data_IF_254286837892
#
_entry.id   IF_254286837892
#
_cell.length_a   1.000
_cell.length_b   1.000
_cell.length_c   1.000
_cell.angle_alpha   90.00
_cell.angle_beta   90.00
_cell.angle_gamma   90.00
#
_symmetry.space_group_name_H-M   'P 1'
#
loop_
_entity.id
_entity.type
_entity.pdbx_description
1 polymer ?
#
# COMPACT_ATOMS: atom_id res chain seq x y z
N UNK A 1 12.72 26.23 18.68
CA UNK A 1 11.55 25.11 18.77
C UNK A 1 11.97 24.59 19.95
N UNK A 2 10.95 24.50 20.74
CA UNK A 2 11.06 23.95 22.36
C UNK A 2 11.30 22.12 22.47
N UNK A 3 12.02 22.00 23.48
CA UNK A 3 12.40 20.83 23.99
C UNK A 3 11.20 19.74 23.67
N UNK A 4 10.06 20.50 24.58
CA UNK A 4 8.72 19.65 24.81
C UNK A 4 7.93 19.09 22.96
N UNK A 5 8.09 20.01 22.11
CA UNK A 5 7.64 20.01 20.81
C UNK A 5 8.74 18.53 20.17
N UNK A 6 9.84 18.68 20.41
CA UNK A 6 10.64 17.50 19.80
C UNK A 6 10.53 15.98 20.07
N UNK A 7 10.12 16.33 21.69
CA UNK A 7 9.40 15.15 22.00
C UNK A 7 8.41 14.22 21.50
N UNK A 8 7.61 15.26 21.20
CA UNK A 8 6.04 14.97 21.09
C UNK A 8 6.39 14.82 19.69
N UNK A 9 6.89 15.46 18.89
CA UNK A 9 7.40 15.41 17.33
C UNK A 9 7.72 13.27 17.23
N UNK A 10 8.55 13.45 18.07
CA UNK A 10 9.43 11.66 18.11
C UNK A 10 8.43 10.40 18.51
N UNK A 11 8.17 11.29 19.71
CA UNK A 11 6.41 9.79 20.28
C UNK A 11 5.81 10.03 19.20
N UNK A 12 5.35 10.86 18.12
CA UNK A 12 3.91 10.67 17.42
C UNK A 12 4.92 9.85 16.54
N UNK A 13 6.07 10.05 15.95
CA UNK A 13 6.60 9.49 15.20
C UNK A 13 6.72 7.70 14.96
N UNK A 14 7.14 7.86 15.95
CA UNK A 14 7.43 6.15 16.36
C UNK A 14 5.71 5.42 16.53
N UNK A 15 5.21 6.02 17.14
CA UNK A 15 3.84 5.40 17.14
C UNK A 15 3.44 5.03 16.01
N UNK A 16 3.73 6.21 14.94
CA UNK A 16 2.99 5.97 13.43
C UNK A 16 4.20 4.29 12.85
N UNK A 17 4.97 4.61 13.15
CA UNK A 17 5.88 3.28 12.74
C UNK A 17 5.55 1.95 13.11
N UNK A 18 5.08 2.20 14.17
CA UNK A 18 4.75 0.77 14.88
C UNK A 18 3.44 0.30 14.29
N UNK A 19 2.32 1.53 14.47
CA UNK A 19 0.95 1.20 13.45
C UNK A 19 1.43 0.85 12.44
N UNK A 20 1.91 1.53 11.21
CA UNK A 20 2.08 0.84 9.96
C UNK A 20 3.09 -0.25 9.69
N UNK A 21 3.68 -0.72 10.68
CA UNK A 21 4.41 -1.77 10.54
C UNK A 21 3.05 -2.81 11.03
N UNK A 22 2.52 -2.97 12.41
CA UNK A 22 1.26 -3.82 12.51
C UNK A 22 0.29 -3.82 11.45
N UNK A 23 -0.37 -2.66 10.74
CA UNK A 23 -0.86 -2.72 10.15
C UNK A 23 -0.22 -3.98 8.59
N UNK A 24 0.99 -3.13 8.14
CA UNK A 24 1.36 -4.32 7.24
C UNK A 24 1.34 -5.98 7.53
N UNK A 25 1.77 -6.09 8.68
CA UNK A 25 1.49 -7.43 9.00
C UNK A 25 -0.11 -7.97 8.97
N UNK A 26 -0.99 -7.23 9.41
CA UNK A 26 -1.71 -7.87 9.19
C UNK A 26 -2.19 -8.09 7.80
N UNK A 27 -1.80 -7.48 6.84
CA UNK A 27 -2.95 -7.01 5.54
C UNK A 27 -1.90 -8.70 5.07
N UNK A 28 -0.79 -8.70 4.74
CA UNK A 28 -0.11 -9.67 4.77
C UNK A 28 -0.22 -11.22 5.10
N UNK A 29 -0.67 -11.20 6.61
CA UNK A 29 -1.45 -12.24 7.01
C UNK A 29 -3.11 -12.50 6.59
N UNK A 30 -3.17 -11.67 6.19
CA UNK A 30 -4.65 -11.46 5.91
C UNK A 30 -4.96 -12.31 4.32
N UNK A 31 -3.73 -11.73 3.40
CA UNK A 31 -3.29 -12.18 2.14
C UNK A 31 -2.73 -13.34 2.14
N UNK A 32 -1.99 -14.38 2.59
CA UNK A 32 -1.57 -15.76 3.23
C UNK A 32 -2.51 -16.29 3.33
N UNK A 33 -3.74 -15.96 4.34
CA UNK A 33 -4.62 -16.69 4.58
C UNK A 33 -5.46 -17.20 3.11
N UNK A 34 -5.89 -15.83 3.00
CA UNK A 34 -6.52 -16.12 1.63
C UNK A 34 -6.44 -16.18 0.33
N UNK A 35 -5.37 -16.01 0.01
CA UNK A 35 -4.63 -16.46 -1.56
C UNK A 35 -3.30 -17.29 -1.29
N UNK A 36 -2.69 -17.74 -0.06
CA UNK A 36 -1.53 -18.35 0.27
C UNK A 36 -0.50 -17.25 -0.68
N UNK A 37 -0.47 -16.60 -1.24
CA UNK A 37 0.49 -15.54 -0.96
C UNK A 37 0.55 -14.25 -0.24
N UNK A 38 2.04 -13.49 -0.16
CA UNK A 38 2.16 -12.29 0.72
C UNK A 38 1.42 -11.28 0.26
N UNK A 39 0.61 -9.94 0.60
CA UNK A 39 0.11 -8.98 -0.11
C UNK A 39 0.91 -8.22 -1.52
N UNK A 40 2.15 -8.27 -1.15
CA UNK A 40 2.93 -7.38 -2.37
C UNK A 40 3.31 -8.33 -3.49
N UNK A 41 3.15 -10.17 -3.37
CA UNK A 41 3.05 -10.49 -4.20
C UNK A 41 2.01 -10.76 -5.04
N UNK A 42 0.63 -10.32 -4.40
CA UNK A 42 -0.65 -10.66 -4.73
C UNK A 42 -0.79 -9.60 -5.56
N UNK A 43 -0.33 -8.10 -5.04
CA UNK A 43 0.14 -6.70 -6.19
C UNK A 43 0.51 -6.92 -7.32
N UNK A 44 1.55 -8.08 -7.24
CA UNK A 44 2.35 -7.59 -8.46
C UNK A 44 1.46 -8.51 -9.24
N UNK A 45 1.25 -9.83 -8.89
CA UNK A 45 0.58 -11.09 -9.83
C UNK A 45 -0.59 -10.82 -10.48
N UNK A 46 -1.53 -9.89 -9.25
CA UNK A 46 -2.59 -10.07 -9.45
C UNK A 46 -3.27 -8.39 -8.91
N UNK A 47 -2.98 -7.56 -9.92
CA UNK A 47 -3.10 -6.58 -8.30
C UNK A 47 -4.79 -5.81 -8.19
N UNK A 48 -5.35 -6.11 -9.30
CA UNK A 48 -6.88 -5.80 -8.99
C UNK A 48 -7.72 -6.23 -8.30
N UNK A 49 -7.20 -7.83 -8.50
CA UNK A 49 -7.62 -8.56 -7.46
C UNK A 49 -7.37 -8.39 -5.69
N UNK A 50 -5.69 -7.69 -5.79
CA UNK A 50 -5.27 -7.31 -4.60
C UNK A 50 -5.82 -6.33 -4.02
N UNK A 51 -6.31 -5.36 -4.70
CA UNK A 51 -7.06 -4.09 -4.87
C UNK A 51 -8.47 -4.32 -4.50
N UNK A 52 -8.93 -5.43 -4.66
CA UNK A 52 -10.22 -5.35 -4.37
C UNK A 52 -10.54 -6.02 -2.88
N UNK A 53 -9.46 -6.99 -2.85
CA UNK A 53 -9.10 -7.55 -1.07
C UNK A 53 -9.17 -6.65 -0.45
N UNK A 54 -8.43 -5.89 -1.00
CA UNK A 54 -7.97 -4.38 0.49
C UNK A 54 -9.41 -3.84 0.80
N UNK A 55 -10.38 -3.30 0.08
CA UNK A 55 -11.58 -2.50 -0.10
C UNK A 55 -11.97 -3.48 0.52
N UNK A 56 -12.28 -5.44 0.43
CA UNK A 56 -13.28 -6.23 1.51
C UNK A 56 -12.59 -6.39 2.60
N UNK A 57 -10.60 -6.05 2.83
CA UNK A 57 -10.51 -5.94 4.12
C UNK A 57 -10.99 -4.71 4.81
N UNK A 58 -11.03 -3.41 4.57
CA UNK A 58 -10.91 -2.44 4.95
C UNK A 58 -11.94 -2.08 5.23
N UNK A 59 -13.45 -2.72 4.27
CA UNK A 59 -14.68 -2.31 4.31
C UNK A 59 -14.72 -0.46 3.61
N UNK A 60 -13.73 -0.49 3.08
CA UNK A 60 -13.89 0.97 2.69
C UNK A 60 -12.50 1.40 1.39
N UNK A 61 -13.29 1.64 0.55
CA UNK A 61 -12.55 2.11 -0.90
C UNK A 61 -11.14 3.20 -0.49
N UNK A 62 -11.80 4.16 0.23
CA UNK A 62 -10.94 5.10 0.95
C UNK A 62 -9.35 4.94 1.50
N UNK A 63 -9.64 4.09 2.23
CA UNK A 63 -8.80 3.27 3.14
C UNK A 63 -7.62 2.77 2.49
N UNK A 64 -8.23 1.30 1.25
CA UNK A 64 -7.72 0.89 0.35
C UNK A 64 -6.73 1.43 -0.81
N UNK A 65 -7.22 2.67 -1.26
CA UNK A 65 -6.67 3.55 -1.89
C UNK A 65 -5.40 4.42 -0.89
N UNK A 66 -5.72 4.78 0.46
CA UNK A 66 -4.74 5.31 1.14
C UNK A 66 -3.45 4.19 1.13
N UNK A 67 -3.86 3.09 1.56
CA UNK A 67 -2.85 1.79 1.77
C UNK A 67 -2.01 1.86 0.23
N UNK A 68 -2.57 1.69 -0.68
CA UNK A 68 -1.85 1.62 -1.82
C UNK A 68 -0.70 3.03 -2.05
N UNK A 69 -1.50 4.09 -1.73
CA UNK A 69 -0.56 5.22 -2.00
C UNK A 69 0.68 5.30 -1.09
N UNK A 70 0.31 4.63 -0.21
CA UNK A 70 1.84 4.42 1.28
C UNK A 70 3.03 3.59 0.80
N UNK A 71 2.12 2.34 0.08
CA UNK A 71 3.03 1.25 -0.24
C UNK A 71 3.69 2.04 -1.78
N UNK A 72 2.96 2.73 -2.36
CA UNK A 72 3.50 3.09 -3.82
C UNK A 72 4.41 4.39 -3.92
N UNK A 73 4.12 5.22 -2.83
CA UNK A 73 5.20 6.16 -2.54
C UNK A 73 5.91 6.16 -2.32
N UNK A 74 6.83 4.56 -1.68
CA UNK A 74 7.92 4.34 -1.40
C UNK A 74 8.91 4.58 -2.73
N UNK A 75 8.15 4.09 -3.47
CA UNK A 75 8.37 4.31 -5.50
C UNK A 75 9.47 5.72 -5.83
N UNK A 76 9.94 6.40 -5.19
CA UNK A 76 9.87 8.24 -5.24
C UNK A 76 9.80 8.67 -6.81
N UNK A 77 9.72 7.61 -7.77
CA UNK A 77 9.60 8.27 -9.30
C UNK A 77 7.90 7.98 -9.51
N UNK A 78 7.11 6.61 -9.32
CA UNK A 78 5.83 6.45 -9.89
C UNK A 78 4.78 7.28 -9.94
N UNK A 79 4.22 7.29 -10.78
CA UNK A 79 2.92 8.48 -11.00
C UNK A 79 1.90 7.91 -9.98
N UNK A 80 1.68 7.47 -8.58
CA UNK A 80 1.20 6.86 -7.74
C UNK A 80 -0.65 7.34 -7.68
N UNK A 81 -0.87 8.26 -7.96
CA UNK A 81 -2.44 8.68 -8.90
C UNK A 81 -2.60 7.77 -10.14
N UNK A 82 -1.81 8.02 -11.24
CA UNK A 82 -2.04 6.86 -11.96
C UNK A 82 -2.63 5.99 -11.98
N UNK A 83 -1.70 5.18 -11.01
CA UNK A 83 -1.41 3.31 -10.82
C UNK A 83 -2.86 3.26 -9.75
N UNK A 84 -3.65 4.20 -8.95
CA UNK A 84 -4.30 4.00 -8.07
C UNK A 84 -5.54 3.83 -9.46
N UNK A 85 -5.51 4.88 -10.22
CA UNK A 85 -6.67 4.90 -11.61
C UNK A 85 -6.88 4.00 -12.30
N UNK A 86 -5.69 2.49 -12.57
CA UNK A 86 -5.34 1.65 -13.02
C UNK A 86 -6.44 0.94 -12.67
N UNK A 87 -6.44 0.78 -10.76
CA UNK A 87 -6.48 -0.29 -10.12
C UNK A 87 -8.39 -0.06 -10.22
N UNK A 88 -8.33 0.87 -10.25
CA UNK A 88 -10.09 1.26 -10.07
C UNK A 88 -10.97 1.45 -11.17
N UNK A 89 -10.20 1.39 -12.11
CA UNK A 89 -10.90 1.01 -13.58
C UNK A 89 -10.64 -0.46 -13.81
N UNK A 90 -10.22 -1.18 -12.79
CA UNK A 90 -9.67 -2.75 -12.93
C UNK A 90 -8.71 -3.18 -14.19
N UNK A 91 -8.05 -2.44 -14.36
CA UNK A 91 -7.02 -2.04 -15.51
C UNK A 91 -5.49 -2.73 -14.97
N UNK A 92 -5.68 -3.82 -14.89
CA UNK A 92 -4.08 -4.93 -14.10
C UNK A 92 -2.96 -4.43 -15.34
N UNK A 93 -3.08 -4.77 -16.49
CA UNK A 93 -2.07 -4.66 -17.83
C UNK A 93 -1.37 -3.18 -17.35
N UNK A 94 -2.11 -1.80 -17.33
CA UNK A 94 -1.53 -1.33 -17.80
C UNK A 94 -0.96 -0.19 -16.08
N UNK A 95 -1.62 -0.93 -14.78
CA UNK A 95 -0.64 -1.39 -13.73
C UNK A 95 0.36 -1.77 -13.60
N UNK A 96 0.61 -2.94 -14.14
CA UNK A 96 1.86 -3.57 -14.43
C UNK A 96 2.68 -2.84 -15.07
N UNK A 97 2.37 -2.16 -16.12
CA UNK A 97 3.41 -1.79 -17.14
C UNK A 97 4.21 -0.47 -16.45
N UNK A 98 3.00 0.14 -15.82
CA UNK A 98 3.75 1.13 -15.30
C UNK A 98 4.64 1.01 -13.83
N UNK A 99 3.91 0.07 -13.29
CA UNK A 99 5.14 -0.59 -12.01
C UNK A 99 6.78 -0.93 -12.65
N UNK A 100 6.50 -1.32 -13.55
CA UNK A 100 7.96 -2.39 -14.74
C UNK A 100 8.62 -0.97 -15.07
N UNK A 101 8.01 -0.34 -15.62
CA UNK A 101 8.81 1.18 -16.06
C UNK A 101 9.98 1.95 -14.78
N UNK A 102 9.15 1.62 -13.60
CA UNK A 102 9.63 2.67 -12.03
C UNK A 102 10.84 1.45 -11.21
N UNK A 103 10.66 0.10 -11.98
CA UNK A 103 11.10 -0.87 -10.83
C UNK A 103 12.36 -1.08 -11.24
N UNK A 104 13.04 -1.24 -12.44
CA UNK A 104 14.13 -1.63 -13.11
C UNK A 104 14.75 -2.60 -12.19
N UNK A 105 13.85 -3.42 -13.13
CA UNK A 105 14.74 -5.38 -12.73
C UNK A 105 15.06 -5.54 -14.21
#
# INVERSE_FOLDING_TARGET
>A
MSLSKKRLESRVFESLVKSTVAMHVAIDKYFQLKYGKGFIDKLLDEPVEAYNALKDYFNSEEAADFFIYLVLKVLHRLDVNEALEYLKKGDSESFKRLLRTYLII
#
